data_IF_715283721336
#
_entry.id   IF_715283721336
#
_cell.length_a   1.000
_cell.length_b   1.000
_cell.length_c   1.000
_cell.angle_alpha   90.00
_cell.angle_beta   90.00
_cell.angle_gamma   90.00
#
_symmetry.space_group_name_H-M   'P 1'
#
loop_
_entity.id
_entity.type
_entity.pdbx_description
1 polymer ?
#
# COMPACT_ATOMS: atom_id res chain seq x y z
N UNK A 1 -1.24 30.38 -39.71
CA UNK A 1 -1.23 29.35 -39.42
C UNK A 1 -0.99 29.58 -38.03
N UNK A 2 -2.38 29.26 -36.91
CA UNK A 2 -2.64 29.56 -35.92
C UNK A 2 -1.81 28.75 -34.65
N UNK A 3 -1.52 29.45 -33.66
CA UNK A 3 -0.37 28.68 -33.16
C UNK A 3 -1.16 28.59 -31.80
N UNK A 4 -1.04 27.42 -31.71
CA UNK A 4 -1.80 26.25 -30.61
C UNK A 4 -1.47 26.37 -29.61
N UNK A 5 -1.53 26.63 -28.38
CA UNK A 5 -0.68 27.17 -27.70
C UNK A 5 -1.32 25.99 -26.94
N UNK A 6 -0.29 25.28 -26.16
CA UNK A 6 0.50 24.25 -25.29
C UNK A 6 0.31 24.75 -24.13
N UNK A 7 -0.34 24.35 -23.14
CA UNK A 7 0.57 24.50 -21.72
C UNK A 7 1.49 24.40 -21.39
N UNK A 8 2.75 24.42 -20.59
CA UNK A 8 3.75 23.45 -20.10
C UNK A 8 3.44 22.90 -19.09
N UNK A 9 4.14 21.64 -18.92
CA UNK A 9 4.00 20.37 -18.75
C UNK A 9 4.85 20.67 -16.94
N UNK A 10 4.23 20.48 -16.15
CA UNK A 10 4.95 20.25 -14.98
C UNK A 10 4.81 18.58 -14.73
N UNK A 11 5.71 18.59 -13.54
CA UNK A 11 6.04 17.21 -13.15
C UNK A 11 4.88 16.76 -12.00
N UNK A 12 4.56 17.93 -11.60
CA UNK A 12 3.73 17.53 -10.00
C UNK A 12 2.75 19.21 -9.87
N UNK A 13 1.49 18.38 -9.23
CA UNK A 13 0.65 19.05 -9.02
C UNK A 13 0.41 18.93 -7.60
N UNK A 14 0.83 20.39 -6.60
CA UNK A 14 0.19 19.66 -5.32
C UNK A 14 -0.34 21.01 -4.47
N UNK A 15 -1.60 21.72 -5.61
CA UNK A 15 -2.10 22.81 -5.15
C UNK A 15 -0.98 23.89 -4.60
N UNK A 16 -1.73 24.90 -3.15
CA UNK A 16 -0.86 25.91 -2.43
C UNK A 16 -0.18 24.95 -1.69
N UNK A 17 0.48 24.10 -1.61
CA UNK A 17 1.92 23.11 -0.87
C UNK A 17 1.14 22.84 0.43
N UNK A 18 -0.50 23.24 1.54
CA UNK A 18 -0.90 22.87 2.56
C UNK A 18 -0.58 21.04 2.91
N UNK A 19 -1.01 20.39 2.30
CA UNK A 19 -0.51 18.98 1.97
C UNK A 19 0.81 18.49 1.38
N UNK A 20 1.69 19.06 1.28
CA UNK A 20 2.51 18.57 0.83
C UNK A 20 3.52 17.65 1.48
N UNK A 21 3.64 17.71 2.54
CA UNK A 21 4.45 16.78 3.09
C UNK A 21 3.55 15.93 3.44
N UNK A 22 1.89 15.62 4.02
CA UNK A 22 1.19 14.75 4.09
C UNK A 22 1.42 13.55 3.11
N UNK A 23 1.16 13.98 1.47
CA UNK A 23 1.27 13.32 0.62
C UNK A 23 2.50 12.78 0.33
N UNK A 24 3.30 13.57 0.15
CA UNK A 24 4.90 13.03 0.57
C UNK A 24 5.26 12.02 1.15
N UNK A 25 5.12 12.01 2.62
CA UNK A 25 4.63 11.00 2.90
C UNK A 25 3.84 9.88 2.92
N UNK A 26 2.62 9.40 2.55
CA UNK A 26 1.40 9.00 1.92
C UNK A 26 2.04 7.73 1.02
N UNK A 27 2.43 8.53 0.20
CA UNK A 27 3.40 8.07 -1.11
C UNK A 27 4.62 7.21 -0.58
N UNK A 28 5.06 7.87 -0.35
CA UNK A 28 6.57 7.03 0.60
C UNK A 28 5.88 6.00 1.59
N UNK A 29 5.62 5.88 2.15
CA UNK A 29 4.96 4.72 3.30
C UNK A 29 4.98 3.95 2.34
N UNK A 30 3.07 4.19 1.52
CA UNK A 30 2.30 2.89 0.69
C UNK A 30 3.65 2.26 0.08
N UNK A 31 4.02 2.80 -0.75
CA UNK A 31 5.13 2.05 -1.74
C UNK A 31 5.98 1.37 -0.86
N UNK A 32 6.79 1.84 0.21
CA UNK A 32 7.55 0.72 0.85
C UNK A 32 7.09 -0.25 1.59
N UNK A 33 5.51 -0.29 2.00
CA UNK A 33 4.67 -0.87 2.00
C UNK A 33 4.96 -1.97 1.19
N UNK A 34 4.07 -1.90 0.05
CA UNK A 34 4.24 -2.42 -1.12
C UNK A 34 4.65 -3.25 -1.76
N UNK A 35 6.24 -2.82 -1.42
CA UNK A 35 7.71 -3.78 -1.81
C UNK A 35 7.92 -4.71 -0.55
N UNK A 36 7.47 -4.64 -0.12
CA UNK A 36 7.69 -5.90 1.19
C UNK A 36 7.66 -7.27 0.77
N UNK A 37 8.07 -7.99 1.22
CA UNK A 37 8.03 -9.47 0.91
C UNK A 37 6.50 -10.04 1.20
N UNK A 38 6.01 -9.45 2.34
CA UNK A 38 4.79 -10.20 2.43
C UNK A 38 3.38 -8.38 2.30
N UNK A 39 2.84 -8.43 1.75
CA UNK A 39 2.18 -6.91 1.34
C UNK A 39 1.20 -7.33 2.48
N UNK A 40 0.92 -8.12 3.58
CA UNK A 40 -0.03 -8.38 4.38
C UNK A 40 0.15 -6.98 4.95
N UNK A 41 1.56 -6.23 5.17
CA UNK A 41 1.39 -4.78 6.31
C UNK A 41 1.09 -4.08 6.01
N UNK A 42 0.23 -3.81 4.59
CA UNK A 42 -0.62 -2.38 3.77
C UNK A 42 -2.22 -2.79 4.85
N UNK A 43 -2.50 -3.86 4.83
CA UNK A 43 -3.82 -4.07 5.33
C UNK A 43 -4.40 -2.84 6.36
N UNK A 44 -3.79 -2.55 7.08
CA UNK A 44 -4.08 -1.47 7.93
C UNK A 44 -4.32 0.07 7.53
N UNK A 45 -4.11 0.10 6.27
CA UNK A 45 -3.79 1.53 5.19
C UNK A 45 -5.39 1.54 4.56
N UNK A 46 -6.12 0.25 4.73
CA UNK A 46 -7.42 0.19 3.92
C UNK A 46 -8.88 0.43 5.03
N UNK A 47 -9.50 1.18 4.77
CA UNK A 47 -11.01 1.22 5.10
C UNK A 47 -11.32 -0.19 5.06
N UNK A 48 -12.66 -0.54 6.31
CA UNK A 48 -13.28 -1.55 6.54
C UNK A 48 -13.97 -1.70 4.88
N UNK A 49 -14.62 -1.09 4.28
CA UNK A 49 -15.06 -0.61 2.97
C UNK A 49 -14.48 0.05 1.73
N UNK A 50 -12.98 -0.25 2.04
CA UNK A 50 -12.43 0.71 0.75
C UNK A 50 -12.62 -0.52 -0.44
N UNK A 51 -12.65 0.62 -1.52
CA UNK A 51 -12.75 -0.40 -2.90
C UNK A 51 -11.18 -0.23 -3.72
N UNK A 52 -11.41 -1.34 -4.27
CA UNK A 52 -10.18 -1.42 -5.21
C UNK A 52 -10.39 -2.12 -6.38
N UNK A 53 -9.91 -1.36 -7.69
CA UNK A 53 -9.68 -1.92 -9.09
C UNK A 53 -8.74 -1.86 -9.53
N UNK A 54 -8.68 -2.82 -10.71
CA UNK A 54 -7.31 -3.00 -11.47
C UNK A 54 -7.86 -2.68 -13.22
N UNK A 55 -6.50 -2.07 -13.79
CA UNK A 55 -7.01 -2.05 -15.58
C UNK A 55 -5.74 -2.31 -16.14
N UNK A 56 -5.48 -3.13 -17.31
CA UNK A 56 -3.82 -3.06 -17.66
C UNK A 56 -4.47 -2.61 -19.15
N UNK A 57 -3.38 -1.61 -19.42
CA UNK A 57 -2.99 -1.15 -20.74
C UNK A 57 -2.14 -2.38 -21.65
N UNK A 58 -1.84 -1.51 -23.19
CA UNK A 58 -1.64 -2.36 -24.23
C UNK A 58 -0.48 -3.03 -23.89
N UNK A 59 -0.31 -4.75 -23.53
CA UNK A 59 0.57 -5.23 -23.14
C UNK A 59 1.17 -5.94 -24.38
N UNK A 60 2.68 -5.78 -25.25
CA UNK A 60 3.25 -5.67 -26.17
C UNK A 60 4.45 -7.04 -26.01
N UNK A 61 5.15 -6.95 -24.31
CA UNK A 61 5.89 -7.69 -24.34
C UNK A 61 5.57 -8.58 -23.94
N UNK A 62 6.42 -9.82 -24.15
CA UNK A 62 5.98 -11.32 -24.02
C UNK A 62 6.05 -11.63 -22.27
N UNK A 63 7.03 -11.56 -22.07
CA UNK A 63 7.17 -11.43 -20.09
C UNK A 63 6.40 -10.65 -19.88
N UNK A 64 5.99 -9.78 -19.90
CA UNK A 64 4.90 -8.94 -18.92
C UNK A 64 3.50 -10.11 -19.20
N UNK A 65 3.08 -10.40 -20.57
CA UNK A 65 2.02 -11.05 -21.11
C UNK A 65 1.73 -12.25 -19.89
N UNK A 66 2.82 -13.16 -19.78
CA UNK A 66 2.90 -13.98 -18.52
C UNK A 66 2.58 -13.68 -17.34
N UNK A 67 3.18 -12.70 -16.95
CA UNK A 67 2.66 -12.10 -15.65
C UNK A 67 1.72 -11.25 -15.46
N UNK A 68 0.87 -11.11 -16.53
CA UNK A 68 -0.33 -10.28 -16.00
C UNK A 68 -0.95 -11.31 -15.97
N UNK A 69 -0.91 -12.41 -16.69
CA UNK A 69 -1.96 -13.75 -16.54
C UNK A 69 -2.20 -14.07 -15.09
N UNK A 70 -1.52 -14.06 -14.23
CA UNK A 70 -1.51 -14.04 -12.99
C UNK A 70 -2.20 -13.27 -11.83
N UNK A 71 -2.47 -12.45 -12.73
CA UNK A 71 -3.31 -10.66 -12.17
C UNK A 71 -4.85 -11.72 -11.84
N UNK A 72 -5.58 -11.21 -11.17
CA UNK A 72 -7.17 -11.83 -10.59
C UNK A 72 -8.05 -10.79 -11.35
N UNK A 73 -7.53 -9.57 -11.81
CA UNK A 73 -8.28 -8.31 -11.79
C UNK A 73 -7.98 -7.56 -13.12
N UNK A 74 -8.61 -7.51 -14.41
CA UNK A 74 -8.60 -6.56 -15.24
C UNK A 74 -9.81 -5.73 -15.65
N UNK A 75 -10.30 -4.45 -14.46
CA UNK A 75 -11.27 -3.65 -14.71
C UNK A 75 -11.45 -2.76 -15.49
N UNK A 76 -11.67 -3.56 -17.55
CA UNK A 76 -12.20 -2.49 -18.45
C UNK A 76 -13.16 -2.33 -19.06
N UNK A 77 -13.92 -1.39 -18.36
CA UNK A 77 -15.70 -1.15 -18.62
C UNK A 77 -15.75 -1.08 -19.87
N UNK A 78 -15.04 -0.38 -20.38
CA UNK A 78 -15.10 -0.72 -22.57
C UNK A 78 -15.35 -1.87 -23.07
N UNK A 79 -15.04 -3.03 -22.41
CA UNK A 79 -14.89 -3.93 -23.14
C UNK A 79 -15.74 -5.94 -22.21
N UNK A 80 -16.36 -4.88 -21.16
CA UNK A 80 -17.63 -6.09 -20.65
C UNK A 80 -18.17 -6.63 -21.44
N UNK A 81 -18.66 -7.00 -22.20
CA UNK A 81 -19.84 -7.74 -22.59
C UNK A 81 -21.12 -7.96 -21.45
N UNK A 82 -20.40 -9.15 -20.29
CA UNK A 82 -21.58 -9.00 -19.08
C UNK A 82 -20.81 -8.56 -18.04
N UNK A 83 -22.05 -7.44 -17.43
CA UNK A 83 -21.68 -6.48 -16.59
C UNK A 83 -21.88 -6.88 -15.25
N UNK A 84 -22.25 -8.27 -14.85
CA UNK A 84 -22.27 -9.04 -13.70
C UNK A 84 -20.47 -9.20 -13.54
N UNK A 85 -19.99 -9.59 -14.38
CA UNK A 85 -18.38 -10.17 -13.91
C UNK A 85 -18.09 -8.55 -13.89
N UNK A 86 -18.44 -7.72 -13.81
CA UNK A 86 -17.71 -5.89 -13.88
C UNK A 86 -17.60 -5.86 -12.35
N UNK A 87 -18.64 -6.03 -11.73
CA UNK A 87 -18.59 -6.13 -10.27
C UNK A 87 -17.66 -6.92 -9.10
N UNK A 88 -17.39 -8.27 -10.14
CA UNK A 88 -16.36 -9.13 -9.54
C UNK A 88 -15.35 -8.77 -9.57
N UNK A 89 -14.89 -8.12 -10.38
CA UNK A 89 -13.67 -7.27 -10.62
C UNK A 89 -13.51 -6.08 -9.84
N UNK A 90 -14.24 -5.26 -8.93
CA UNK A 90 -14.14 -4.45 -8.04
C UNK A 90 -14.02 -4.88 -6.68
N UNK A 91 -13.01 -4.68 -5.69
CA UNK A 91 -12.54 -5.91 -4.69
C UNK A 91 -13.29 -4.53 -3.98
N UNK A 92 -14.22 -5.21 -2.80
CA UNK A 92 -14.40 -4.30 -1.36
C UNK A 92 -13.81 -5.03 -0.20
N UNK A 93 -13.27 -4.14 0.38
CA UNK A 93 -12.41 -4.70 1.83
C UNK A 93 -11.40 -4.88 1.70
N UNK A 94 -10.46 -4.82 3.07
CA UNK A 94 -9.13 -4.71 3.03
C UNK A 94 -8.98 -6.26 2.30
N UNK A 95 -9.23 -7.34 3.18
CA UNK A 95 -9.60 -9.00 2.94
C UNK A 95 -8.61 -9.21 1.51
N UNK A 96 -10.34 -8.78 0.65
CA UNK A 96 -10.46 -9.14 -0.43
C UNK A 96 -8.73 -8.41 -1.58
N UNK A 97 -9.26 -7.11 -1.00
CA UNK A 97 -7.38 -6.33 -1.78
C UNK A 97 -6.10 -6.71 -1.76
N UNK A 98 -6.05 -6.81 -0.28
CA UNK A 98 -5.04 -7.57 0.23
C UNK A 98 -4.56 -8.65 -0.47
N UNK A 99 -5.31 -9.80 -0.37
CA UNK A 99 -5.75 -11.04 -0.73
C UNK A 99 -5.06 -11.00 -2.61
N UNK A 100 -5.52 -9.54 -3.26
CA UNK A 100 -5.16 -9.46 -4.59
C UNK A 100 -4.21 -9.10 -5.06
N UNK A 101 -3.81 -8.33 -4.35
CA UNK A 101 -2.04 -7.60 -4.15
C UNK A 101 -1.13 -9.07 -4.27
N UNK A 102 -1.43 -9.59 -2.35
CA UNK A 102 -0.42 -10.44 -2.48
C UNK A 102 -0.08 -11.59 -3.80
N UNK A 103 -1.27 -11.96 -4.68
CA UNK A 103 -1.61 -13.09 -5.56
C UNK A 103 -0.29 -12.28 -6.87
N UNK A 104 -0.22 -10.52 -6.85
CA UNK A 104 0.97 -10.53 -7.51
C UNK A 104 2.36 -10.53 -7.60
N UNK A 105 3.28 -10.41 -8.53
CA UNK A 105 4.85 -11.02 -8.13
C UNK A 105 4.78 -9.48 -7.40
N UNK A 106 6.44 -10.44 -6.53
CA UNK A 106 7.47 -8.87 -6.14
C UNK A 106 7.58 -7.77 -6.99
N UNK A 107 7.40 -6.40 -6.34
CA UNK A 107 7.81 -5.90 -6.96
C UNK A 107 8.67 -4.49 -6.46
N UNK A 108 9.28 -3.77 -7.09
CA UNK A 108 10.47 -2.44 -6.46
C UNK A 108 9.72 -1.42 -7.35
N UNK A 109 9.45 -0.50 -6.33
CA UNK A 109 8.26 1.07 -7.09
C UNK A 109 10.36 2.02 -7.05
N UNK A 110 10.34 2.58 -8.42
CA UNK A 110 11.41 3.92 -8.78
C UNK A 110 10.92 5.08 -8.05
N UNK A 111 11.09 5.48 -6.76
CA UNK A 111 10.19 6.65 -6.35
C UNK A 111 10.97 7.83 -6.77
N UNK A 112 11.94 7.72 -7.53
CA UNK A 112 12.39 8.62 -7.90
C UNK A 112 11.58 9.19 -9.43
N UNK A 113 11.01 8.26 -10.28
CA UNK A 113 10.24 8.20 -11.22
C UNK A 113 8.56 8.75 -11.05
N UNK A 114 8.67 9.30 -9.97
CA UNK A 114 7.34 9.17 -8.97
C UNK A 114 7.26 10.51 -9.49
N UNK A 115 5.71 10.77 -10.18
CA UNK A 115 4.89 12.11 -10.44
C UNK A 115 3.78 12.33 -9.49
N UNK A 116 3.42 12.67 -8.91
CA UNK A 116 2.03 13.16 -7.90
C UNK A 116 1.64 14.25 -8.29
N UNK A 117 -0.31 14.36 -8.85
CA UNK A 117 -0.69 15.09 -8.79
C UNK A 117 -2.03 15.18 -7.48
N UNK A 118 -2.40 16.38 -6.96
CA UNK A 118 -3.14 16.41 -6.35
C UNK A 118 -4.66 17.00 -7.15
N UNK A 119 -5.46 15.64 -7.17
CA UNK A 119 -6.30 15.69 -7.71
C UNK A 119 -8.02 16.85 -7.12
N UNK A 120 -8.25 16.26 -5.86
CA UNK A 120 -9.04 16.81 -4.84
C UNK A 120 -8.69 17.14 -3.94
N UNK A 121 -9.22 18.55 -2.99
CA UNK A 121 -8.49 17.98 -1.48
C UNK A 121 -10.15 18.99 -1.26
N UNK A 122 -10.91 18.21 -0.32
CA UNK A 122 -11.52 18.77 0.84
C UNK A 122 -11.55 18.80 2.09
N UNK A 123 -12.31 18.90 3.21
CA UNK A 123 -11.85 18.79 4.29
C UNK A 123 -11.59 17.47 5.29
N UNK A 124 -12.47 16.70 4.46
CA UNK A 124 -11.79 15.28 5.35
C UNK A 124 -11.28 14.09 4.29
N UNK A 125 -11.28 14.65 2.79
CA UNK A 125 -11.32 13.62 1.85
C UNK A 125 -9.84 14.46 0.80
N UNK A 126 -8.84 13.24 0.78
CA UNK A 126 -7.89 14.00 -0.43
C UNK A 126 -7.89 13.02 -1.36
N UNK A 127 -8.07 13.56 -3.08
CA UNK A 127 -7.76 12.55 -4.29
C UNK A 127 -6.20 12.69 -4.51
N UNK A 128 -5.83 12.04 -4.67
CA UNK A 128 -3.91 11.67 -5.36
C UNK A 128 -3.98 10.62 -6.10
N UNK A 129 -3.10 11.63 -7.78
CA UNK A 129 -3.02 10.13 -8.62
C UNK A 129 -1.60 10.11 -8.37
N UNK A 130 -0.84 9.03 -8.12
CA UNK A 130 0.67 8.79 -8.54
C UNK A 130 0.64 8.00 -9.47
N UNK A 131 2.14 8.30 -9.96
CA UNK A 131 2.27 7.76 -11.87
C UNK A 131 4.20 7.24 -11.68
N UNK A 132 4.27 6.40 -12.18
CA UNK A 132 6.12 6.16 -12.43
C UNK A 132 6.22 4.74 -12.86
N UNK A 133 7.86 4.21 -12.50
CA UNK A 133 8.00 3.33 -12.94
C UNK A 133 8.20 2.21 -12.11
N UNK A 134 7.92 0.41 -11.98
CA UNK A 134 8.56 -0.41 -11.45
C UNK A 134 8.83 -1.54 -11.94
N UNK A 135 9.94 -2.39 -11.16
CA UNK A 135 10.46 -3.35 -11.63
C UNK A 135 9.61 -4.72 -10.67
N UNK A 136 10.02 -5.94 -11.54
CA UNK A 136 9.45 -7.03 -10.94
C UNK A 136 10.69 -7.53 -10.06
N UNK A 137 10.85 -7.19 -8.86
CA UNK A 137 12.14 -8.03 -8.18
C UNK A 137 12.92 -9.82 -8.69
N UNK A 138 11.83 -10.64 -8.52
CA UNK A 138 12.69 -12.05 -9.00
C UNK A 138 12.31 -12.23 -10.08
N UNK A 139 12.44 -11.20 -11.23
CA UNK A 139 12.63 -11.54 -12.68
C UNK A 139 12.77 -10.00 -13.80
N UNK A 140 14.74 -10.24 -13.13
CA UNK A 140 15.65 -9.14 -13.45
C UNK A 140 15.49 -9.05 -15.43
N UNK A 141 14.87 -10.28 -15.94
CA UNK A 141 14.80 -10.27 -17.20
C UNK A 141 13.98 -9.49 -17.94
N UNK A 142 12.70 -8.93 -16.89
CA UNK A 142 11.59 -7.86 -17.50
C UNK A 142 11.95 -6.85 -17.27
N UNK A 143 10.88 -5.73 -18.06
CA UNK A 143 11.73 -4.64 -18.37
C UNK A 143 11.00 -4.02 -17.42
N UNK A 144 11.25 -2.62 -16.67
CA UNK A 144 9.71 -1.96 -16.19
C UNK A 144 8.72 -1.67 -16.45
N UNK A 145 7.96 -1.66 -16.01
CA UNK A 145 6.32 -1.19 -16.17
C UNK A 145 5.93 -0.11 -15.63
N UNK A 146 5.14 0.76 -16.09
CA UNK A 146 4.21 1.46 -16.02
C UNK A 146 3.53 1.82 -14.83
N UNK A 147 2.97 2.65 -14.10
CA UNK A 147 1.88 2.27 -13.25
C UNK A 147 0.88 3.70 -13.40
N UNK A 148 -0.50 4.18 -13.31
CA UNK A 148 -0.74 5.01 -12.74
C UNK A 148 -1.55 4.77 -11.65
N UNK A 149 -1.50 4.64 -10.38
CA UNK A 149 -2.34 4.79 -9.17
C UNK A 149 -3.44 6.14 -8.78
N UNK A 150 -4.38 6.08 -8.48
CA UNK A 150 -5.42 7.36 -7.73
C UNK A 150 -5.89 6.48 -6.54
N UNK A 151 -5.79 7.72 -5.35
CA UNK A 151 -6.27 7.10 -3.95
C UNK A 151 -7.14 8.01 -3.84
N UNK A 152 -8.16 7.89 -3.27
CA UNK A 152 -9.29 8.27 -1.97
C UNK A 152 -8.74 8.01 -0.86
N UNK A 153 -8.29 9.39 -0.33
CA UNK A 153 -7.51 8.92 1.47
C UNK A 153 -8.70 9.89 2.22
N UNK A 154 -8.85 9.62 3.07
CA UNK A 154 -10.13 10.11 3.90
C UNK A 154 -9.33 10.55 5.62
N UNK A 155 -9.28 11.45 5.82
CA UNK A 155 -9.07 11.55 7.30
C UNK A 155 -9.94 10.96 8.67
N UNK A 156 -9.13 10.14 9.61
CA UNK A 156 -9.87 10.03 11.03
C UNK A 156 -9.37 10.60 11.97
N UNK A 157 -9.95 10.04 12.97
CA UNK A 157 -9.53 10.80 14.24
C UNK A 157 -8.34 10.18 14.34
N UNK A 158 -7.66 11.11 15.60
CA UNK A 158 -6.30 10.98 15.83
C UNK A 158 -5.41 10.86 14.92
N UNK A 159 -5.06 12.03 13.88
CA UNK A 159 -4.22 12.21 12.97
C UNK A 159 -3.78 10.70 11.55
N UNK A 160 -5.31 10.13 11.90
CA UNK A 160 -4.99 8.58 11.23
C UNK A 160 -6.08 9.13 9.75
N UNK A 161 -5.14 8.61 8.18
CA UNK A 161 -5.84 8.10 7.20
C UNK A 161 -5.93 7.00 6.76
N UNK A 162 -6.69 6.31 6.29
CA UNK A 162 -7.54 5.41 5.37
C UNK A 162 -7.51 5.52 3.58
N UNK A 163 -6.96 4.38 3.08
CA UNK A 163 -7.86 4.58 2.04
C UNK A 163 -9.18 4.16 1.23
N UNK A 164 -9.82 4.83 0.92
CA UNK A 164 -11.20 4.44 0.80
C UNK A 164 -11.66 3.91 -0.74
N UNK A 165 -11.22 4.35 -1.64
CA UNK A 165 -10.93 4.14 -2.81
C UNK A 165 -9.01 3.95 -3.60
N UNK A 166 -9.13 3.10 -4.21
CA UNK A 166 -7.51 2.70 -4.96
C UNK A 166 -8.44 2.45 -6.42
N UNK A 167 -7.73 3.07 -7.32
CA UNK A 167 -7.66 2.57 -8.46
C UNK A 167 -6.20 2.42 -9.52
N UNK A 168 -6.00 1.06 -9.77
CA UNK A 168 -4.43 1.35 -10.75
C UNK A 168 -4.65 0.86 -11.96
N UNK A 169 -3.76 1.64 -12.68
CA UNK A 169 -4.10 1.24 -13.90
C UNK A 169 -2.65 0.98 -14.61
N UNK A 170 -2.00 -0.40 -15.02
CA UNK A 170 -0.73 -0.85 -15.39
C UNK A 170 -0.46 -0.84 -16.63
N UNK A 171 0.77 -0.51 -17.34
CA UNK A 171 0.87 -0.70 -18.52
C UNK A 171 2.60 -1.14 -19.10
N UNK A 172 2.33 -1.71 -20.43
CA UNK A 172 3.72 -2.45 -20.67
C UNK A 172 4.45 -1.34 -21.54
N UNK A 173 5.26 -0.62 -20.83
CA UNK A 173 5.67 0.90 -21.17
C UNK A 173 6.40 0.32 -22.67
N UNK A 174 6.11 1.42 -23.77
CA UNK A 174 6.51 1.03 -24.89
C UNK A 174 8.15 1.98 -25.36
N UNK A 175 8.70 1.19 -25.94
CA UNK A 175 10.24 0.94 -26.21
C UNK A 175 10.35 2.29 -26.51
N UNK A 176 9.71 3.27 -26.91
CA UNK A 176 9.65 4.79 -27.35
C UNK A 176 9.74 5.41 -26.10
N UNK A 177 9.78 5.53 -24.82
CA UNK A 177 9.67 6.63 -23.85
C UNK A 177 11.23 6.83 -23.96
N UNK A 178 11.01 8.29 -24.30
CA UNK A 178 12.24 9.10 -24.44
C UNK A 178 12.09 9.99 -22.71
N UNK A 179 12.92 8.90 -22.26
CA UNK A 179 13.09 8.95 -20.74
C UNK A 179 14.75 8.29 -21.45
N UNK A 180 15.24 8.05 -22.51
CA UNK A 180 16.39 7.79 -23.49
C UNK A 180 17.23 9.28 -22.86
N UNK A 181 17.78 9.31 -21.72
CA UNK A 181 19.56 10.05 -21.47
C UNK A 181 19.47 10.22 -19.80
N UNK A 182 18.68 9.64 -19.20
CA UNK A 182 18.87 9.41 -17.73
C UNK A 182 19.62 7.89 -17.58
N UNK A 183 20.43 6.78 -17.86
CA UNK A 183 20.97 5.97 -16.85
C UNK A 183 20.37 5.90 -15.84
N UNK A 184 19.15 5.97 -15.41
CA UNK A 184 18.50 5.51 -14.59
C UNK A 184 18.89 3.96 -14.32
N UNK A 185 20.13 3.58 -13.81
CA UNK A 185 20.68 2.15 -13.68
C UNK A 185 19.44 2.03 -12.17
N UNK A 186 18.74 1.23 -13.02
CA UNK A 186 17.88 0.39 -11.66
C UNK A 186 18.40 -0.43 -11.02
N UNK A 187 18.70 0.03 -10.17
CA UNK A 187 19.97 -0.67 -8.78
C UNK A 187 18.80 -2.11 -8.21
N UNK A 188 19.20 -3.50 -8.53
CA UNK A 188 18.51 -4.06 -7.86
C UNK A 188 18.57 -4.29 -6.37
N UNK A 189 18.28 -3.22 -5.68
CA UNK A 189 18.50 -3.07 -4.02
C UNK A 189 17.26 -3.93 -3.98
N UNK A 190 17.53 -5.04 -2.39
CA UNK A 190 16.26 -5.38 -1.29
C UNK A 190 14.86 -4.30 -0.85
N UNK A 191 14.00 -5.28 -1.18
CA UNK A 191 12.91 -4.58 -0.44
C UNK A 191 12.92 -3.22 0.46
N UNK A 192 12.85 -1.95 0.44
CA UNK A 192 13.43 -0.64 1.60
C UNK A 192 13.05 -1.04 3.20
N UNK A 193 13.60 -1.06 4.01
CA UNK A 193 13.34 -1.73 5.07
C UNK A 193 12.31 -0.79 5.71
N UNK A 194 11.23 -1.58 5.98
CA UNK A 194 9.91 -1.17 6.83
C UNK A 194 10.49 -1.38 8.38
N UNK A 195 10.55 0.11 8.93
CA UNK A 195 10.26 -0.02 10.27
C UNK A 195 8.91 0.69 10.68
N UNK A 196 8.08 -0.01 11.49
CA UNK A 196 7.22 -0.20 12.07
C UNK A 196 7.06 1.38 12.66
N UNK A 197 6.19 2.39 12.52
CA UNK A 197 5.42 3.76 12.97
C UNK A 197 5.26 3.58 14.28
N UNK A 198 5.59 4.76 15.34
CA UNK A 198 4.70 4.89 16.69
C UNK A 198 3.44 4.21 16.30
N UNK A 199 2.45 3.22 17.22
CA UNK A 199 1.60 2.69 17.39
C UNK A 199 0.66 4.31 17.90
N UNK A 200 -0.51 4.45 16.92
CA UNK A 200 -1.71 5.75 17.79
C UNK A 200 -2.26 4.78 18.99
N UNK A 201 -2.42 5.96 19.75
CA UNK A 201 -3.58 5.24 20.95
C UNK A 201 -4.50 4.30 20.86
N UNK A 202 -5.34 4.50 19.45
CA UNK A 202 -6.09 3.81 19.71
C UNK A 202 -5.56 1.92 19.19
N UNK A 203 -4.80 2.11 18.16
CA UNK A 203 -3.85 0.98 18.00
C UNK A 203 -3.80 0.08 19.09
N UNK A 204 -2.66 0.66 20.23
CA UNK A 204 -2.31 0.50 21.26
C UNK A 204 -3.45 -0.13 22.35
N UNK A 205 -4.33 0.44 22.26
CA UNK A 205 -5.78 0.13 22.99
C UNK A 205 -6.09 -1.07 22.42
N UNK A 206 -6.09 -1.35 21.11
CA UNK A 206 -6.83 -2.90 20.51
C UNK A 206 -5.81 -3.93 20.25
N UNK A 207 -3.86 -3.61 20.26
CA UNK A 207 -3.32 -4.55 20.78
C UNK A 207 -3.69 -4.91 22.68
N UNK A 208 -3.68 -4.11 23.58
CA UNK A 208 -3.84 -3.93 24.92
C UNK A 208 -5.13 -4.87 24.69
N UNK A 209 -6.27 -4.91 24.03
CA UNK A 209 -7.32 -5.81 24.31
C UNK A 209 -7.45 -7.12 23.99
N UNK A 210 -6.35 -7.09 22.09
CA UNK A 210 -6.54 -8.39 22.24
C UNK A 210 -5.25 -9.19 22.98
N UNK A 211 -4.36 -8.93 23.26
CA UNK A 211 -3.93 -9.61 24.13
C UNK A 211 -4.14 -9.86 25.78
N UNK A 212 -5.15 -9.50 26.01
CA UNK A 212 -5.65 -9.59 27.60
C UNK A 212 -6.72 -10.82 27.08
N UNK A 213 -7.36 -10.70 25.38
CA UNK A 213 -8.28 -11.92 25.66
C UNK A 213 -7.79 -12.84 25.63
N UNK A 214 -6.34 -13.32 24.96
CA UNK A 214 -5.91 -14.31 24.87
C UNK A 214 -5.11 -14.99 25.61
N UNK A 215 -4.66 -14.06 26.81
CA UNK A 215 -3.78 -14.56 27.58
C UNK A 215 -4.31 -14.53 29.16
N UNK A 216 -5.63 -13.74 29.32
CA UNK A 216 -6.45 -13.82 30.08
C UNK A 216 -6.17 -13.12 31.21
N UNK A 217 -4.85 -12.58 31.02
CA UNK A 217 -4.01 -11.32 31.94
C UNK A 217 -4.80 -10.12 32.40
N UNK A 218 -4.96 -9.09 33.52
CA UNK A 218 -5.69 -8.01 33.31
C UNK A 218 -4.73 -7.05 32.62
N UNK A 219 -5.02 -5.65 32.18
CA UNK A 219 -4.99 -4.56 31.50
C UNK A 219 -3.78 -4.11 31.82
N UNK A 220 -3.21 -4.25 33.25
CA UNK A 220 -1.97 -3.85 33.69
C UNK A 220 -0.68 -4.60 33.06
N UNK A 221 -0.92 -5.85 33.45
CA UNK A 221 0.06 -7.00 32.90
C UNK A 221 0.20 -6.63 31.36
N UNK A 222 -1.05 -7.01 30.76
CA UNK A 222 -0.83 -6.62 29.11
C UNK A 222 0.04 -5.23 29.09
N UNK A 223 -0.18 -4.50 29.67
CA UNK A 223 0.71 -3.08 29.06
C UNK A 223 2.03 -3.48 29.49
N UNK A 224 2.58 -4.13 30.41
CA UNK A 224 3.28 -4.06 30.71
C UNK A 224 4.16 -5.00 29.75
N UNK A 225 3.81 -5.99 29.49
CA UNK A 225 4.07 -7.48 28.39
C UNK A 225 4.36 -6.47 26.91
N UNK A 226 3.70 -5.56 26.65
CA UNK A 226 3.52 -4.64 25.26
C UNK A 226 4.86 -3.77 25.23
N UNK A 227 5.09 -3.05 26.69
CA UNK A 227 5.69 -1.94 26.53
C UNK A 227 7.29 -2.64 27.04
N UNK A 228 7.32 -3.71 27.29
CA UNK A 228 8.43 -4.78 27.42
C UNK A 228 9.13 -4.94 25.86
N UNK A 229 8.00 -5.64 25.29
CA UNK A 229 8.32 -5.71 23.82
C UNK A 229 8.06 -4.81 22.48
N UNK A 230 8.31 -3.63 22.81
CA UNK A 230 8.04 -2.42 21.89
C UNK A 230 7.19 -2.47 20.96
N UNK A 231 6.11 -2.56 21.69
CA UNK A 231 4.66 -2.85 21.59
C UNK A 231 4.68 -4.15 20.33
N UNK A 232 5.40 -5.07 20.06
CA UNK A 232 5.36 -5.90 19.56
C UNK A 232 4.66 -6.95 19.84
N UNK A 233 3.31 -7.30 19.22
CA UNK A 233 2.24 -8.55 19.89
C UNK A 233 2.97 -9.82 19.52
N UNK A 234 3.64 -10.05 19.11
CA UNK A 234 4.31 -11.38 18.95
C UNK A 234 5.25 -11.99 19.74
N UNK A 235 6.06 -10.27 19.77
CA UNK A 235 7.44 -11.13 21.04
C UNK A 235 6.49 -11.18 22.65
N UNK A 236 5.61 -10.13 22.19
CA UNK A 236 4.84 -9.86 23.86
C UNK A 236 4.21 -11.49 24.12
N UNK A 237 3.19 -12.12 23.07
CA UNK A 237 2.95 -13.63 23.41
C UNK A 237 4.02 -14.90 23.43
N UNK A 238 5.00 -14.52 22.71
CA UNK A 238 5.94 -15.30 22.81
C UNK A 238 6.63 -15.06 24.83
N UNK A 239 6.89 -13.98 24.97
CA UNK A 239 7.63 -14.02 26.31
C UNK A 239 6.56 -14.33 27.23
N UNK A 240 4.73 -13.91 27.12
CA UNK A 240 4.00 -14.33 28.05
C UNK A 240 4.13 -15.99 28.04
N UNK A 241 4.10 -16.53 27.13
CA UNK A 241 3.74 -17.87 26.82
C UNK A 241 5.16 -18.81 28.01
N UNK A 242 6.15 -18.09 27.50
CA UNK A 242 7.70 -18.84 28.08
C UNK A 242 7.62 -18.54 29.67
N UNK A 243 7.19 -17.37 29.97
CA UNK A 243 7.09 -17.32 31.64
C UNK A 243 6.24 -17.98 32.11
N UNK A 244 4.67 -18.68 31.25
CA UNK A 244 3.46 -19.07 32.05
C UNK A 244 3.78 -20.28 31.73
N UNK A 245 4.92 -21.00 30.49
CA UNK A 245 4.66 -22.77 30.93
C UNK A 245 5.99 -22.55 31.92
N UNK A 246 7.09 -22.02 33.11
CA UNK A 246 7.29 -22.43 33.72
C UNK A 246 6.90 -21.55 34.83
N UNK A 247 5.58 -20.92 34.88
CA UNK A 247 4.76 -20.50 36.63
C UNK A 247 5.21 -19.21 37.01
N UNK A 248 6.07 -18.70 35.97
CA UNK A 248 7.22 -17.18 36.51
C UNK A 248 6.12 -16.13 36.30
N UNK A 249 4.60 -16.10 35.88
CA UNK A 249 3.63 -15.30 35.48
C UNK A 249 2.51 -15.17 37.00
N UNK A 250 3.09 -13.59 37.91
CA UNK A 250 2.36 -13.78 38.85
C UNK A 250 0.64 -13.77 39.22
N UNK A 251 0.40 -14.55 40.30
CA UNK A 251 -1.43 -14.93 40.38
C UNK A 251 -1.85 -13.86 40.21
N UNK A 252 -1.56 -12.52 40.37
CA UNK A 252 -2.31 -11.11 40.49
C UNK A 252 -2.15 -10.84 38.96
N UNK A 253 -1.55 -11.03 38.13
CA UNK A 253 -1.39 -10.63 36.56
C UNK A 253 -3.47 -11.27 36.23
N UNK A 254 -4.28 -12.31 37.02
CA UNK A 254 -5.18 -12.84 36.51
C UNK A 254 -6.06 -12.63 37.80
N UNK A 255 -6.04 -11.50 37.90
CA UNK A 255 -7.51 -10.72 39.08
C UNK A 255 -7.70 -9.79 38.54
#
# INVERSE_FOLDING_TARGET
MEQKFVPSIQSNFLGDGTNTCLIKQFVKHYFTLYDQNDRQVINGLYDRDALYSMSLGPISNYIHKQLTKTFVTNRNLLKFVDYAKCQEFLLRGPEKIISALRNQPPTIHHLKTFHVDLLYEGEIHLAISVQGMFSFRDIPQCPPMFFNRTFIIMKKEDNEYCITNDQCYLDGTPANTSLGNSEIKFESKGAPKFIPTVFSVSEKEQLLTFLHEITTMNMKFCHQYLEDANWNIRTAITTFMNMYTVNNVPPEAFV
#
